data_IF_878973995348
#
_entry.id   IF_878973995348
#
_cell.length_a   1.000
_cell.length_b   1.000
_cell.length_c   1.000
_cell.angle_alpha   90.00
_cell.angle_beta   90.00
_cell.angle_gamma   90.00
#
_symmetry.space_group_name_H-M   'P 1'
#
loop_
_entity.id
_entity.type
_entity.pdbx_description
1 polymer ?
#
# COMPACT_ATOMS: atom_id res chain seq x y z
N UNK A 1 14.77 -57.16 -18.46
CA UNK A 1 15.90 -57.79 -18.50
C UNK A 1 16.58 -56.27 -18.07
N UNK A 2 17.87 -56.94 -17.31
CA UNK A 2 19.23 -56.51 -16.72
C UNK A 2 19.01 -55.35 -15.55
N UNK A 3 18.95 -55.82 -14.62
CA UNK A 3 19.74 -55.08 -13.05
C UNK A 3 21.14 -54.87 -13.96
N UNK A 4 21.62 -53.30 -13.00
CA UNK A 4 23.02 -53.51 -12.82
C UNK A 4 23.15 -52.59 -11.38
N UNK A 5 23.38 -52.99 -10.53
CA UNK A 5 23.73 -52.69 -9.13
C UNK A 5 25.70 -52.01 -8.99
N UNK A 6 25.75 -50.96 -8.44
CA UNK A 6 27.18 -50.54 -8.88
C UNK A 6 26.72 -49.99 -7.56
N UNK A 7 27.84 -51.20 -6.73
CA UNK A 7 28.30 -50.38 -5.03
C UNK A 7 29.58 -49.74 -5.54
N UNK A 8 29.72 -48.24 -4.80
CA UNK A 8 30.79 -47.44 -4.58
C UNK A 8 31.21 -46.66 -3.03
N UNK A 9 32.05 -47.32 -2.19
CA UNK A 9 32.89 -46.83 -1.25
C UNK A 9 32.63 -45.30 -0.67
N UNK A 10 32.66 -45.96 0.98
CA UNK A 10 32.50 -44.67 1.92
C UNK A 10 33.97 -44.14 1.94
N UNK A 11 34.23 -43.02 1.66
CA UNK A 11 35.42 -42.18 1.95
C UNK A 11 35.09 -41.25 3.16
N UNK A 12 35.60 -41.64 4.62
CA UNK A 12 35.47 -41.00 5.69
C UNK A 12 36.90 -39.71 5.33
N UNK A 13 37.14 -38.33 5.34
CA UNK A 13 38.10 -37.64 5.32
C UNK A 13 37.72 -36.52 6.36
N UNK A 14 38.76 -36.36 7.41
CA UNK A 14 38.68 -35.73 8.81
C UNK A 14 38.46 -34.34 8.00
N UNK A 15 37.82 -33.35 8.05
CA UNK A 15 38.38 -31.94 8.32
C UNK A 15 39.07 -31.10 9.36
N UNK A 16 39.98 -30.55 9.44
CA UNK A 16 40.67 -29.85 10.43
C UNK A 16 39.88 -28.26 10.61
N UNK A 17 38.85 -28.17 11.51
CA UNK A 17 38.62 -26.86 11.91
C UNK A 17 39.64 -26.12 11.75
N UNK A 18 39.95 -24.98 11.07
CA UNK A 18 40.55 -23.22 11.35
C UNK A 18 39.74 -22.09 11.46
N UNK A 19 40.02 -22.07 13.05
CA UNK A 19 39.09 -20.77 13.08
C UNK A 19 39.63 -19.41 12.82
N UNK A 20 39.29 -18.70 11.75
CA UNK A 20 39.55 -17.78 11.01
C UNK A 20 38.69 -16.67 12.16
N UNK A 21 39.24 -15.69 13.05
CA UNK A 21 38.86 -14.60 13.59
C UNK A 21 39.07 -13.29 12.60
N UNK A 22 37.77 -13.14 12.27
CA UNK A 22 37.78 -12.09 11.17
C UNK A 22 37.41 -10.76 11.83
N UNK A 23 38.23 -9.59 11.54
CA UNK A 23 37.98 -8.08 12.16
C UNK A 23 36.59 -7.80 11.95
N UNK A 24 35.78 -7.36 12.85
CA UNK A 24 34.48 -6.51 12.46
C UNK A 24 34.39 -5.19 11.93
N UNK A 25 34.61 -4.82 10.76
CA UNK A 25 34.76 -3.43 9.73
C UNK A 25 33.50 -3.38 9.91
N UNK A 26 33.29 -2.22 10.67
CA UNK A 26 32.15 -1.31 11.43
C UNK A 26 31.13 -0.40 9.78
N UNK A 27 30.72 -1.29 9.45
CA UNK A 27 29.91 -0.95 7.79
C UNK A 27 28.99 0.33 8.44
N UNK A 28 29.48 2.02 8.53
CA UNK A 28 28.65 3.01 8.41
C UNK A 28 27.73 2.73 7.43
N UNK A 29 26.53 2.34 8.24
CA UNK A 29 25.23 2.75 7.18
C UNK A 29 25.02 4.09 6.71
N UNK A 30 25.12 4.34 5.83
CA UNK A 30 24.41 5.48 5.21
C UNK A 30 23.30 5.46 5.38
N UNK A 31 22.82 6.48 6.40
CA UNK A 31 21.20 6.62 6.11
C UNK A 31 20.66 7.07 5.02
N UNK A 32 20.16 6.22 3.51
CA UNK A 32 19.48 6.49 2.70
C UNK A 32 18.11 7.21 3.26
N UNK A 33 17.81 8.24 3.49
CA UNK A 33 16.79 9.42 3.49
C UNK A 33 15.45 8.78 2.42
N UNK A 34 15.15 7.69 2.67
CA UNK A 34 13.80 7.47 2.16
C UNK A 34 12.50 7.45 2.57
N UNK A 35 11.72 9.07 1.70
CA UNK A 35 10.83 9.11 1.84
C UNK A 35 9.93 8.20 2.30
N UNK A 36 9.99 7.39 2.65
CA UNK A 36 8.74 6.04 2.74
C UNK A 36 7.44 6.26 2.89
N UNK A 37 6.64 6.74 1.98
CA UNK A 37 5.19 7.03 1.94
C UNK A 37 4.44 5.75 3.26
N UNK A 38 4.58 6.81 3.81
CA UNK A 38 3.46 5.72 4.87
C UNK A 38 2.44 5.37 4.93
N UNK A 39 2.52 3.97 4.79
CA UNK A 39 1.77 2.94 4.48
C UNK A 39 0.98 2.94 6.00
N UNK A 40 -0.43 2.82 5.73
CA UNK A 40 -1.56 2.69 7.37
C UNK A 40 -2.63 1.59 6.71
N UNK A 41 -2.58 0.87 7.58
CA UNK A 41 -3.61 -0.63 7.41
C UNK A 41 -4.97 0.14 7.42
N UNK A 42 -5.73 -0.50 6.10
CA UNK A 42 -7.02 -0.38 5.83
C UNK A 42 -7.80 0.24 7.30
N UNK A 43 -7.69 -0.89 7.80
CA UNK A 43 -8.93 -1.03 9.03
C UNK A 43 -8.48 0.62 9.72
N UNK A 44 -7.25 0.47 9.92
CA UNK A 44 -6.43 1.78 10.98
C UNK A 44 -7.11 3.11 10.16
N UNK A 45 -6.78 3.50 8.80
CA UNK A 45 -7.88 4.61 7.48
C UNK A 45 -8.99 4.73 8.25
N UNK A 46 -9.83 3.35 7.94
CA UNK A 46 -11.26 3.55 7.99
C UNK A 46 -11.67 3.85 9.76
N UNK A 47 -11.04 3.85 10.86
CA UNK A 47 -10.91 3.83 12.03
C UNK A 47 -11.28 5.08 12.42
N UNK A 48 -10.08 6.00 11.50
CA UNK A 48 -9.91 7.36 11.57
C UNK A 48 -10.66 8.22 11.04
N UNK A 49 -11.43 7.61 9.93
CA UNK A 49 -12.72 8.39 8.56
C UNK A 49 -13.91 8.48 9.24
N UNK A 50 -14.78 9.36 9.05
CA UNK A 50 -16.41 9.56 9.40
C UNK A 50 -16.69 8.84 8.34
N UNK A 51 -16.30 9.12 6.88
CA UNK A 51 -17.29 8.29 5.73
C UNK A 51 -16.34 7.83 4.76
N UNK A 52 -16.10 6.83 4.93
CA UNK A 52 -15.55 5.61 4.15
C UNK A 52 -16.36 5.26 3.10
N UNK A 53 -16.16 5.12 1.64
CA UNK A 53 -16.76 4.29 0.13
C UNK A 53 -15.96 3.42 0.15
N UNK A 54 -16.76 2.41 -0.52
CA UNK A 54 -15.76 1.43 -1.00
C UNK A 54 -16.62 1.29 -2.44
N UNK A 55 -15.69 1.02 -3.35
CA UNK A 55 -16.39 0.29 -4.70
C UNK A 55 -16.83 -0.69 -4.60
N UNK A 56 -18.20 -1.19 -5.57
CA UNK A 56 -19.25 -2.03 -5.52
C UNK A 56 -18.75 -3.86 -5.44
N UNK A 57 -17.54 -3.76 -5.80
CA UNK A 57 -16.81 -4.87 -5.91
C UNK A 57 -16.02 -5.09 -4.72
N UNK A 58 -15.85 -4.50 -4.26
CA UNK A 58 -15.24 -4.65 -2.09
C UNK A 58 -14.08 -4.06 -2.60
N UNK A 59 -13.07 -4.05 -3.84
CA UNK A 59 -11.69 -3.92 -4.05
C UNK A 59 -10.85 -2.67 -3.20
N UNK A 60 -11.85 -1.71 -3.37
CA UNK A 60 -11.18 -0.32 -3.04
C UNK A 60 -11.88 0.42 -2.03
N UNK A 61 -11.18 0.86 -1.48
CA UNK A 61 -11.90 2.13 -0.11
C UNK A 61 -11.06 3.60 -0.11
N UNK A 62 -11.88 4.63 -0.41
CA UNK A 62 -11.48 5.83 -0.08
C UNK A 62 -12.17 6.68 0.78
N UNK A 63 -11.68 7.39 1.96
CA UNK A 63 -11.60 8.02 3.68
C UNK A 63 -11.17 8.84 3.75
N UNK A 64 -11.75 10.09 3.72
CA UNK A 64 -11.11 11.28 4.53
C UNK A 64 -11.06 11.71 5.39
N UNK A 65 -10.66 11.62 6.42
CA UNK A 65 -10.62 12.49 7.95
C UNK A 65 -10.04 13.92 7.84
N UNK A 66 -10.98 15.03 8.21
CA UNK A 66 -11.02 16.21 8.48
C UNK A 66 -9.69 16.53 9.39
N UNK A 67 -9.51 15.40 10.38
CA UNK A 67 -8.73 16.17 10.96
C UNK A 67 -7.11 15.69 10.63
N UNK A 68 -6.22 17.19 10.19
CA UNK A 68 -5.00 16.65 9.72
C UNK A 68 -4.93 16.53 7.69
N UNK A 69 -6.61 16.84 7.90
CA UNK A 69 -6.65 16.73 6.22
C UNK A 69 -5.95 15.33 5.59
N UNK A 70 -6.21 14.15 5.50
CA UNK A 70 -5.92 12.77 5.22
C UNK A 70 -7.18 12.19 4.35
N UNK A 71 -6.46 11.92 3.14
CA UNK A 71 -7.42 10.95 1.94
C UNK A 71 -6.65 10.06 2.07
N UNK A 72 -7.40 8.94 2.74
CA UNK A 72 -6.42 7.96 2.56
C UNK A 72 -7.49 6.68 1.44
N UNK A 73 -6.40 6.29 0.50
CA UNK A 73 -6.75 5.21 -0.59
C UNK A 73 -6.17 4.23 -0.51
N UNK A 74 -7.62 3.41 -0.22
CA UNK A 74 -6.79 1.80 0.16
C UNK A 74 -7.10 0.30 -0.79
N UNK A 75 -6.58 -0.41 -0.68
CA UNK A 75 -6.58 -1.80 -1.34
C UNK A 75 -7.38 -2.40 -0.29
N UNK A 76 -8.34 -3.12 -0.33
CA UNK A 76 -9.23 -4.04 0.47
C UNK A 76 -9.39 -5.51 0.46
N UNK A 77 -9.05 -5.59 -1.28
CA UNK A 77 -9.61 -7.13 -1.70
C UNK A 77 -7.96 -7.67 -2.23
N UNK A 78 -7.56 -8.65 -2.40
CA UNK A 78 -6.33 -9.54 -2.64
C UNK A 78 -7.00 -10.28 -3.81
N UNK A 79 -7.63 -9.12 -4.98
CA UNK A 79 -8.19 -9.80 -5.88
C UNK A 79 -7.11 -9.39 -7.49
N UNK A 80 -5.70 -9.22 -7.20
CA UNK A 80 -5.05 -8.73 -7.80
C UNK A 80 -5.54 -7.44 -8.95
N UNK A 81 -6.41 -6.54 -8.67
CA UNK A 81 -6.43 -4.99 -8.92
C UNK A 81 -6.19 -4.29 -7.90
N UNK A 82 -5.68 -3.01 -8.20
CA UNK A 82 -5.44 -2.18 -7.38
C UNK A 82 -6.30 -0.56 -7.37
N UNK A 83 -6.54 0.18 -6.02
CA UNK A 83 -7.26 1.02 -5.42
C UNK A 83 -6.87 2.66 -6.78
N UNK A 84 -7.88 3.20 -6.25
CA UNK A 84 -7.41 4.39 -6.48
C UNK A 84 -8.91 5.27 -6.02
N UNK A 85 -8.65 6.81 -6.44
CA UNK A 85 -9.70 7.79 -5.81
C UNK A 85 -10.14 8.86 -6.70
N UNK A 86 -10.97 8.89 -7.39
CA UNK A 86 -10.86 10.81 -7.52
C UNK A 86 -11.69 11.94 -6.59
N UNK A 87 -11.19 12.67 -6.97
CA UNK A 87 -11.34 13.47 -5.60
C UNK A 87 -11.06 14.92 -6.52
N UNK A 88 -12.37 15.86 -6.17
CA UNK A 88 -12.21 17.64 -5.98
C UNK A 88 -12.11 18.13 -5.22
N UNK A 89 -11.66 19.59 -4.76
CA UNK A 89 -11.61 20.20 -3.50
C UNK A 89 -12.43 21.27 -3.96
N UNK A 90 -13.26 21.61 -2.82
CA UNK A 90 -14.58 22.46 -2.89
C UNK A 90 -15.45 22.31 -4.01
N UNK A 91 -15.61 23.67 -4.68
CA UNK A 91 -16.44 23.75 -6.40
C UNK A 91 -15.91 23.59 -7.50
N UNK A 92 -13.85 23.19 -7.37
CA UNK A 92 -13.57 22.88 -8.19
C UNK A 92 -13.70 22.22 -9.66
N UNK A 93 -13.28 22.06 -10.81
CA UNK A 93 -12.78 21.10 -11.75
C UNK A 93 -11.60 20.76 -12.21
N UNK A 94 -11.16 20.80 -11.00
CA UNK A 94 -9.23 20.01 -11.66
C UNK A 94 -9.54 18.91 -10.50
N UNK A 95 -10.30 17.56 -11.13
CA UNK A 95 -10.32 16.37 -11.00
C UNK A 95 -8.78 15.46 -10.74
N UNK A 96 -8.73 14.75 -9.51
CA UNK A 96 -7.66 14.24 -9.22
C UNK A 96 -7.75 12.68 -9.47
N UNK A 97 -7.30 11.97 -9.92
CA UNK A 97 -7.31 10.43 -10.01
C UNK A 97 -6.00 9.78 -9.48
N UNK A 98 -5.41 10.11 -8.69
CA UNK A 98 -4.26 8.75 -8.17
C UNK A 98 -4.90 7.55 -8.01
N UNK A 99 -3.78 6.73 -8.54
CA UNK A 99 -3.79 4.79 -8.65
C UNK A 99 -2.62 4.54 -7.90
N UNK A 100 -2.75 3.34 -6.78
CA UNK A 100 -1.76 2.85 -6.12
C UNK A 100 -1.44 1.40 -6.09
N UNK A 101 -0.62 0.91 -6.45
CA UNK A 101 -0.55 -0.36 -6.37
C UNK A 101 0.01 -0.86 -4.86
N UNK A 102 -1.43 -1.42 -4.00
CA UNK A 102 -1.43 -1.58 -2.64
C UNK A 102 -1.13 -3.30 -2.95
N UNK A 103 -0.29 -3.86 -1.75
CA UNK A 103 -1.25 -5.09 -1.29
C UNK A 103 -2.40 -4.90 -0.32
N UNK A 104 -3.76 -5.88 -0.52
CA UNK A 104 -4.32 -6.08 0.04
C UNK A 104 -4.54 -5.55 1.67
N UNK A 105 -5.08 -4.95 2.38
CA UNK A 105 -5.63 -4.26 3.60
C UNK A 105 -4.12 -3.00 3.77
N UNK A 106 -3.73 -2.73 3.07
CA UNK A 106 -2.54 -1.29 3.50
C UNK A 106 -3.37 -0.06 2.45
N UNK A 107 -3.09 0.98 2.82
CA UNK A 107 -3.52 2.50 2.66
C UNK A 107 -2.37 3.08 2.11
N UNK A 108 -2.88 4.16 0.80
CA UNK A 108 -1.72 4.89 0.48
C UNK A 108 -2.25 6.64 1.00
N UNK A 109 -1.77 7.04 2.11
CA UNK A 109 -2.07 8.74 2.47
C UNK A 109 -1.61 10.13 1.35
N UNK A 110 -2.91 10.65 1.41
CA UNK A 110 -2.84 11.58 0.66
C UNK A 110 -2.90 12.79 1.55
N UNK A 111 -2.09 13.42 1.89
CA UNK A 111 -1.86 14.57 2.97
C UNK A 111 -2.16 16.09 2.05
N UNK A 112 -3.68 16.61 2.23
CA UNK A 112 -3.63 17.47 1.74
C UNK A 112 -3.77 19.09 2.40
N UNK A 113 -3.78 19.78 1.70
CA UNK A 113 -3.77 21.72 2.48
C UNK A 113 -5.25 22.03 2.07
N UNK A 114 -6.21 22.06 2.88
CA UNK A 114 -7.34 22.25 2.70
C UNK A 114 -7.72 23.34 4.16
N UNK A 115 -8.41 24.55 3.09
CA UNK A 115 -9.23 25.28 4.00
C UNK A 115 -10.21 25.02 5.02
N UNK A 116 -10.28 25.34 6.21
CA UNK A 116 -11.27 24.72 7.21
C UNK A 116 -12.84 24.76 6.59
N UNK A 117 -13.07 25.59 5.29
CA UNK A 117 -14.06 25.97 4.89
C UNK A 117 -14.17 25.50 3.59
N UNK A 118 -13.25 24.45 3.25
CA UNK A 118 -13.59 23.84 2.33
C UNK A 118 -14.11 22.70 2.01
N UNK A 119 -14.26 21.89 1.42
CA UNK A 119 -15.02 20.84 1.11
C UNK A 119 -14.30 19.92 -0.10
N UNK A 120 -14.09 18.49 -0.01
CA UNK A 120 -13.71 17.54 -0.51
C UNK A 120 -14.71 16.40 -0.91
N UNK A 121 -15.04 16.23 -2.76
CA UNK A 121 -15.71 15.36 -2.78
C UNK A 121 -14.61 14.17 -3.79
N UNK A 122 -14.91 12.89 -3.39
CA UNK A 122 -14.48 11.72 -3.85
C UNK A 122 -14.89 10.68 -3.55
N UNK A 123 -14.66 9.46 -4.58
CA UNK A 123 -15.60 8.37 -4.34
C UNK A 123 -14.09 7.46 -4.80
N UNK A 124 -14.05 6.25 -4.37
CA UNK A 124 -13.11 5.03 -4.54
C UNK A 124 -13.48 4.05 -5.60
N UNK A 125 -12.28 3.81 -6.31
CA UNK A 125 -12.18 2.89 -7.50
C UNK A 125 -11.62 2.09 -7.70
N UNK A 126 -11.67 0.62 -8.13
CA UNK A 126 -10.50 -0.51 -8.05
C UNK A 126 -10.09 -0.47 -9.97
N UNK A 127 -9.42 -0.78 -10.16
CA UNK A 127 -8.68 -0.62 -11.62
C UNK A 127 -7.66 -2.22 -12.19
N UNK A 128 -7.37 -2.75 -13.13
CA UNK A 128 -7.02 -3.48 -13.64
C UNK A 128 -6.22 -2.59 -14.55
N UNK A 129 -4.85 -2.36 -14.70
CA UNK A 129 -3.87 -1.41 -15.08
C UNK A 129 -4.43 -0.06 -15.10
N UNK A 130 -4.95 0.69 -16.24
CA UNK A 130 -5.56 2.05 -16.26
C UNK A 130 -7.02 1.83 -16.69
N UNK A 131 -7.58 0.87 -16.85
CA UNK A 131 -8.70 0.10 -16.75
C UNK A 131 -9.65 0.54 -15.58
N UNK A 132 -10.36 1.43 -15.28
CA UNK A 132 -11.49 1.45 -14.21
C UNK A 132 -12.44 0.30 -14.33
N UNK A 133 -12.54 -0.45 -13.22
CA UNK A 133 -13.46 -1.62 -12.82
C UNK A 133 -15.15 -1.59 -12.63
N UNK A 134 -14.71 -0.32 -11.40
CA UNK A 134 -15.97 -0.05 -10.58
C UNK A 134 -15.53 0.91 -9.96
N UNK A 135 -16.85 1.95 -9.47
CA UNK A 135 -16.52 2.89 -8.92
C UNK A 135 -17.49 3.33 -7.53
N UNK A 136 -17.14 3.77 -6.03
CA UNK A 136 -18.22 4.43 -5.57
C UNK A 136 -19.38 4.98 -5.49
N UNK A 137 -20.35 5.27 -5.08
CA UNK A 137 -20.72 6.86 -5.23
C UNK A 137 -20.12 7.92 -4.73
N UNK A 138 -20.17 9.15 -4.51
CA UNK A 138 -19.55 9.85 -4.39
C UNK A 138 -20.30 10.23 -2.44
N UNK A 139 -18.64 10.72 -2.11
CA UNK A 139 -18.83 11.10 -0.89
C UNK A 139 -18.57 12.49 -1.02
N UNK A 140 -19.01 13.41 -0.32
CA UNK A 140 -19.46 15.40 0.12
C UNK A 140 -18.81 15.22 1.71
N UNK A 141 -17.44 15.86 2.15
CA UNK A 141 -17.40 15.58 3.32
C UNK A 141 -16.74 17.50 3.28
N UNK A 142 -16.79 18.16 4.30
CA UNK A 142 -15.99 19.16 4.91
C UNK A 142 -14.62 18.97 5.29
N UNK A 143 -14.11 20.45 5.02
CA UNK A 143 -12.46 19.86 5.58
C UNK A 143 -12.58 20.47 7.04
N UNK A 144 -13.69 20.72 7.42
CA UNK A 144 -13.79 21.03 8.98
C UNK A 144 -13.64 19.92 9.86
N UNK A 145 -12.38 19.96 10.40
CA UNK A 145 -11.92 19.52 11.52
C UNK A 145 -12.27 19.50 13.05
#
# INVERSE_FOLDING_TARGET
MRVRRIMGAVALTAATAISFVLPASAASAASADSTSAATVSATAAAGSCGHAVFSPDGGAMACFNPTGEHLFVCDTDDDGHHPGAWYVIGNGIDWHNPQYNLGAGNCHDINLDLAETDTITYQACNYEGTRQLSCSSYALVSAKG
#
